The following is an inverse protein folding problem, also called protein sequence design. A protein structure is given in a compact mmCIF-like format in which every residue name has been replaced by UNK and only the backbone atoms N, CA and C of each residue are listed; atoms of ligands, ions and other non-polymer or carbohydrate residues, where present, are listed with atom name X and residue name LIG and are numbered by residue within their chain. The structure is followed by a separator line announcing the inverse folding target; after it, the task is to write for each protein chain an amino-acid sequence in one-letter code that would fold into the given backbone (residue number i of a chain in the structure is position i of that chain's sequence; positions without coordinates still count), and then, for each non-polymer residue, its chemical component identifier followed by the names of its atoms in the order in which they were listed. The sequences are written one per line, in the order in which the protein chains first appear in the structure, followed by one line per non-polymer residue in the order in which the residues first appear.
data_IF_873282170412
#
_entry.id   IF_873282170412
#
_cell.length_a   1.000
_cell.length_b   1.000
_cell.length_c   1.000
_cell.angle_alpha   90.00
_cell.angle_beta   90.00
_cell.angle_gamma   90.00
#
_symmetry.space_group_name_H-M   'P 1'
#
loop_
_entity.id
_entity.type
_entity.pdbx_description
1 polymer ?
#
# COMPACT_ATOMS: atom_id res chain seq x y z
N UNK A 1 -0.59 2.45 21.86
CA UNK A 1 0.46 3.56 22.61
C UNK A 1 1.70 3.07 22.52
N UNK A 2 1.94 1.73 22.41
CA UNK A 2 3.75 1.13 22.88
C UNK A 2 4.43 2.02 22.30
N UNK A 3 4.48 2.27 20.61
CA UNK A 3 5.36 2.97 19.69
C UNK A 3 5.17 4.59 20.39
N UNK A 4 4.14 4.87 20.18
CA UNK A 4 3.91 6.69 20.68
C UNK A 4 4.86 6.99 22.11
N UNK A 5 5.07 6.22 22.92
CA UNK A 5 5.31 6.57 24.14
C UNK A 5 7.10 6.44 24.24
N UNK A 6 7.61 5.46 22.79
CA UNK A 6 9.03 5.36 22.95
C UNK A 6 9.59 6.44 22.59
N UNK A 7 8.67 7.36 21.58
CA UNK A 7 9.61 8.08 20.87
C UNK A 7 8.98 9.66 21.28
N UNK A 8 8.23 9.73 22.06
CA UNK A 8 7.50 11.01 22.93
C UNK A 8 7.04 11.56 21.41
N UNK A 9 6.87 11.23 20.33
CA UNK A 9 5.57 12.10 19.29
C UNK A 9 4.29 11.25 19.55
N UNK A 10 3.34 12.28 20.18
CA UNK A 10 2.05 11.54 20.28
C UNK A 10 1.93 11.76 18.32
N UNK A 11 0.87 10.29 18.01
CA UNK A 11 0.81 10.44 16.87
C UNK A 11 -0.77 10.73 16.92
N UNK A 12 -0.85 12.20 17.07
CA UNK A 12 -1.86 13.30 17.13
C UNK A 12 -2.48 13.17 15.97
N UNK A 13 -3.69 12.79 15.83
CA UNK A 13 -4.74 12.70 14.58
C UNK A 13 -4.67 13.85 14.19
N UNK A 14 -3.90 14.02 12.48
CA UNK A 14 -4.33 15.33 11.74
C UNK A 14 -4.51 14.74 10.32
N UNK A 15 -6.02 15.26 10.47
CA UNK A 15 -6.78 14.93 9.58
C UNK A 15 -6.55 15.13 8.31
N UNK A 16 -6.25 16.38 8.18
CA UNK A 16 -5.39 17.27 6.71
C UNK A 16 -4.45 16.38 5.96
N UNK A 17 -3.37 15.75 7.02
CA UNK A 17 -2.53 15.01 6.34
C UNK A 17 -2.94 13.39 6.18
N UNK A 18 -3.62 12.74 6.95
CA UNK A 18 -4.10 11.52 6.65
C UNK A 18 -5.16 11.99 5.19
N UNK A 19 -5.65 12.93 4.68
CA UNK A 19 -6.64 12.74 3.49
C UNK A 19 -5.27 13.09 2.27
N UNK A 20 -4.33 14.27 2.78
CA UNK A 20 -3.11 14.43 2.14
C UNK A 20 -2.62 12.63 1.38
N UNK A 21 -1.76 12.09 2.36
CA UNK A 21 -1.37 10.60 2.37
C UNK A 21 -2.54 9.84 1.83
N UNK A 22 -3.58 9.84 1.74
CA UNK A 22 -4.31 8.61 1.26
C UNK A 22 -4.62 9.42 -0.67
N UNK A 23 -4.82 10.51 -0.63
CA UNK A 23 -4.66 11.32 -2.00
C UNK A 23 -3.63 10.83 -2.79
N UNK A 24 -1.98 11.17 -2.33
CA UNK A 24 -1.19 10.68 -2.90
C UNK A 24 -1.12 9.30 -3.59
N UNK A 25 -1.21 8.32 -2.09
CA UNK A 25 -1.02 6.72 -2.19
C UNK A 25 -1.90 6.09 -3.03
N UNK A 26 -3.26 6.97 -3.07
CA UNK A 26 -4.18 6.57 -3.98
C UNK A 26 -4.03 6.09 -5.28
N UNK A 27 -3.65 7.78 -5.60
CA UNK A 27 -3.04 8.41 -7.17
C UNK A 27 -2.23 7.43 -7.28
N UNK A 28 -1.35 7.12 -6.79
CA UNK A 28 0.50 6.13 -6.85
C UNK A 28 -0.25 5.13 -7.28
N UNK A 29 -1.31 4.02 -6.78
CA UNK A 29 -1.30 2.53 -6.88
C UNK A 29 -2.41 2.69 -7.79
N UNK A 30 -3.67 3.98 -8.21
CA UNK A 30 -4.16 3.95 -9.04
C UNK A 30 -4.02 3.76 -10.29
N UNK A 31 -3.09 4.68 -10.43
CA UNK A 31 -2.18 5.27 -11.86
C UNK A 31 -1.42 3.73 -12.45
N UNK A 32 -0.30 3.42 -11.65
CA UNK A 32 -0.30 1.89 -12.07
C UNK A 32 -0.69 0.90 -12.11
N UNK A 33 -2.16 0.56 -11.15
CA UNK A 33 -2.88 -0.55 -11.57
C UNK A 33 -3.76 0.10 -13.34
N UNK A 34 -3.76 1.26 -13.05
CA UNK A 34 -4.88 1.78 -14.66
C UNK A 34 -4.05 1.44 -15.82
N UNK A 35 -2.75 1.61 -16.02
CA UNK A 35 -1.75 1.45 -17.15
C UNK A 35 -2.54 -0.77 -17.40
N UNK A 36 -2.14 -1.14 -16.40
CA UNK A 36 -2.11 -2.20 -16.63
C UNK A 36 -3.91 -3.21 -17.18
N UNK A 37 -4.75 -2.60 -16.43
CA UNK A 37 -6.54 -2.90 -16.83
C UNK A 37 -6.97 -2.23 -18.23
N UNK A 38 -6.21 -1.12 -18.36
CA UNK A 38 -7.03 0.04 -19.43
C UNK A 38 -7.27 -0.64 -20.90
N UNK A 39 -6.94 -1.98 -21.08
CA UNK A 39 -6.82 -2.74 -21.74
C UNK A 39 -7.48 -3.98 -22.28
N UNK A 40 -8.08 -4.22 -20.84
CA UNK A 40 -9.02 -5.34 -20.75
C UNK A 40 -10.46 -5.13 -19.72
N UNK A 41 -10.41 -3.59 -19.39
CA UNK A 41 -11.74 -3.09 -18.49
C UNK A 41 -12.37 -2.13 -18.89
N UNK A 42 -13.67 -2.13 -19.38
CA UNK A 42 -14.56 -1.06 -19.95
C UNK A 42 -14.61 0.34 -18.94
N UNK A 43 -14.41 1.22 -19.03
CA UNK A 43 -14.30 2.09 -17.89
C UNK A 43 -12.95 2.53 -16.98
N UNK A 44 -12.03 1.38 -17.86
CA UNK A 44 -11.04 1.87 -16.60
C UNK A 44 -10.49 2.90 -16.39
N UNK A 45 -10.95 4.01 -17.14
CA UNK A 45 -10.18 5.67 -16.57
C UNK A 45 -10.80 6.12 -15.09
N UNK A 46 -11.77 5.67 -14.74
CA UNK A 46 -11.66 5.85 -13.85
C UNK A 46 -11.38 4.73 -12.60
N UNK A 47 -10.26 4.14 -12.94
CA UNK A 47 -9.73 3.60 -11.53
C UNK A 47 -9.08 3.98 -10.97
N UNK A 48 -7.87 5.45 -11.65
CA UNK A 48 -7.24 6.09 -10.55
C UNK A 48 -8.25 7.06 -9.32
N UNK A 49 -9.29 7.58 -9.94
CA UNK A 49 -10.17 8.26 -9.19
C UNK A 49 -10.79 7.25 -8.10
N UNK A 50 -11.43 6.09 -8.45
CA UNK A 50 -11.52 5.19 -7.43
C UNK A 50 -10.46 4.70 -6.53
N UNK A 51 -9.40 4.87 -6.63
CA UNK A 51 -8.44 4.60 -5.70
C UNK A 51 -7.83 5.86 -4.71
N UNK A 52 -7.89 6.62 -5.37
CA UNK A 52 -8.04 8.05 -4.38
C UNK A 52 -8.89 8.03 -3.87
N UNK A 53 -10.24 7.93 -4.07
CA UNK A 53 -11.48 8.07 -3.11
C UNK A 53 -11.11 7.08 -2.10
N UNK A 54 -11.55 5.67 -2.36
CA UNK A 54 -10.81 4.49 -1.86
C UNK A 54 -9.87 4.49 -0.59
N UNK A 55 -8.40 4.84 -0.99
CA UNK A 55 -7.86 5.35 -0.03
C UNK A 55 -7.98 6.44 1.20
N UNK A 56 -8.10 7.34 0.08
CA UNK A 56 -8.51 9.00 1.20
C UNK A 56 -9.51 8.19 2.31
N UNK A 57 -11.09 7.76 2.06
CA UNK A 57 -12.21 7.32 2.93
C UNK A 57 -11.49 6.23 3.49
N UNK A 58 -10.93 5.45 3.25
CA UNK A 58 -10.02 4.21 3.69
C UNK A 58 -9.55 4.30 5.07
N UNK A 59 -8.16 5.27 4.81
CA UNK A 59 -7.36 5.78 5.88
C UNK A 59 -8.22 6.66 7.13
N UNK A 60 -9.23 7.42 6.46
CA UNK A 60 -9.80 8.29 7.17
C UNK A 60 -10.66 7.50 8.65
N UNK A 61 -11.36 6.56 7.66
CA UNK A 61 -12.47 5.44 8.28
C UNK A 61 -12.28 5.09 9.17
N UNK A 62 -10.61 4.13 8.97
CA UNK A 62 -9.97 3.03 9.64
C UNK A 62 -9.03 3.81 10.79
N UNK A 63 -8.86 5.16 10.34
CA UNK A 63 -7.88 5.77 12.09
C UNK A 63 -9.20 6.07 12.95
N UNK A 64 -10.54 6.62 12.62
CA UNK A 64 -11.54 6.47 12.92
C UNK A 64 -12.34 5.13 13.90
N UNK A 65 -12.26 4.46 13.12
CA UNK A 65 -12.83 3.20 13.77
C UNK A 65 -11.64 2.64 15.06
N UNK A 66 -10.57 2.39 14.43
CA UNK A 66 -9.21 2.29 15.30
C UNK A 66 -9.45 3.00 16.52
N UNK A 67 -9.52 4.25 16.68
CA UNK A 67 -9.82 4.99 17.55
C UNK A 67 -11.08 4.67 18.60
N UNK A 68 -12.55 4.38 17.92
CA UNK A 68 -13.62 4.32 18.42
C UNK A 68 -14.03 3.05 19.01
N UNK A 69 -13.19 1.54 18.13
CA UNK A 69 -13.19 0.63 18.14
C UNK A 69 -12.28 -0.24 19.88
N UNK A 70 -11.45 -0.11 19.48
CA UNK A 70 -10.25 -0.62 19.92
C UNK A 70 -9.46 0.38 21.20
N UNK A 71 -10.06 1.45 21.53
CA UNK A 71 -9.79 3.08 22.34
C UNK A 71 -8.17 2.88 22.59
N UNK A 72 -7.73 3.92 23.33
CA UNK A 72 -6.79 4.37 23.10
C UNK A 72 -5.40 3.87 24.29
N UNK A 73 -6.25 2.11 24.45
CA UNK A 73 -5.13 1.18 24.74
C UNK A 73 -4.84 -0.17 24.13
N UNK A 74 -5.36 0.03 22.58
CA UNK A 74 -5.24 -0.67 21.70
C UNK A 74 -3.61 -1.19 21.26
N UNK A 75 -3.56 -2.89 21.48
CA UNK A 75 -2.29 -2.95 20.68
C UNK A 75 -2.12 -2.53 19.25
N UNK A 76 -1.01 -2.10 18.90
CA UNK A 76 -0.81 -1.38 17.61
C UNK A 76 -0.93 -2.36 16.11
N UNK A 77 -0.47 -3.46 16.73
CA UNK A 77 -0.96 -4.96 15.59
C UNK A 77 -2.33 -4.80 15.24
N UNK A 78 -3.10 -5.03 16.56
CA UNK A 78 -4.64 -5.04 16.00
C UNK A 78 -5.29 -3.66 15.36
N UNK A 79 -4.35 -2.47 15.85
CA UNK A 79 -4.67 -1.29 15.19
C UNK A 79 -4.67 -1.04 14.02
N UNK A 80 -3.42 -1.63 13.56
CA UNK A 80 -3.15 -1.78 12.03
C UNK A 80 -4.12 -2.77 11.42
N UNK A 81 -4.02 -4.00 11.48
CA UNK A 81 -4.81 -5.28 11.48
C UNK A 81 -6.35 -4.44 10.80
N UNK A 82 -6.89 -3.54 11.85
CA UNK A 82 -8.29 -2.97 11.45
C UNK A 82 -8.39 -1.92 10.61
N UNK A 83 -7.27 -0.90 10.32
CA UNK A 83 -7.12 0.24 9.54
C UNK A 83 -6.95 -0.36 8.41
N UNK A 84 -6.36 -1.77 7.98
CA UNK A 84 -5.81 -2.61 6.03
C UNK A 84 -7.22 -3.35 6.32
N UNK A 85 -7.86 -3.87 6.91
CA UNK A 85 -9.21 -4.35 6.62
C UNK A 85 -10.06 -3.14 6.16
N UNK A 86 -10.47 -1.89 7.08
CA UNK A 86 -11.41 -1.34 6.44
C UNK A 86 -10.54 -0.26 5.20
N UNK A 87 -9.21 0.14 5.14
CA UNK A 87 -9.11 0.66 4.31
C UNK A 87 -9.11 -0.74 2.75
N UNK A 88 -8.91 -1.97 2.95
CA UNK A 88 -9.68 -2.67 1.97
C UNK A 88 -10.52 -3.00 1.29
N UNK A 89 -11.58 -2.79 2.56
CA UNK A 89 -13.02 -3.51 2.13
C UNK A 89 -13.48 -1.49 1.44
N UNK A 90 -13.15 -0.83 1.91
CA UNK A 90 -13.48 0.77 0.97
C UNK A 90 -13.17 0.74 -0.20
N UNK A 91 -11.48 0.68 -0.61
CA UNK A 91 -10.84 0.47 -1.93
C UNK A 91 -11.46 -0.53 -2.61
N UNK A 92 -11.46 -1.84 -2.37
CA UNK A 92 -12.29 -3.02 -2.81
C UNK A 92 -13.59 -2.53 -3.64
N UNK A 93 -14.44 -1.99 -2.39
CA UNK A 93 -15.87 -1.50 -2.99
C UNK A 93 -15.34 -0.85 -4.12
N UNK A 94 -14.74 0.63 -3.69
CA UNK A 94 -14.87 1.48 -5.14
C UNK A 94 -14.19 1.23 -6.69
N UNK A 95 -13.53 0.75 -5.91
CA UNK A 95 -12.50 -0.44 -7.22
C UNK A 95 -13.44 -1.56 -7.86
N UNK A 96 -14.45 -2.18 -7.35
CA UNK A 96 -15.59 -3.33 -7.79
C UNK A 96 -16.72 -2.06 -8.36
N UNK A 97 -16.77 -0.93 -8.19
CA UNK A 97 -18.11 -0.30 -9.06
C UNK A 97 -17.60 -0.49 -10.61
N UNK A 98 -16.26 -0.24 -10.82
CA UNK A 98 -15.80 -0.11 -12.66
C UNK A 98 -15.58 -1.26 -12.55
N UNK A 99 -15.15 -2.36 -11.98
CA UNK A 99 -15.05 -3.71 -12.76
C UNK A 99 -15.97 -4.73 -12.98
N UNK A 100 -16.88 -4.29 -11.96
CA UNK A 100 -18.51 -5.19 -12.02
C UNK A 100 -19.14 -5.43 -13.28
N UNK A 101 -18.92 -4.77 -13.92
CA UNK A 101 -19.67 -4.78 -15.26
C UNK A 101 -19.25 -5.52 -16.65
N UNK A 102 -17.59 -5.92 -16.29
CA UNK A 102 -16.85 -6.66 -16.94
C UNK A 102 -16.16 -8.21 -16.76
N UNK A 103 -16.41 -8.42 -14.90
CA UNK A 103 -16.17 -9.41 -14.42
C UNK A 103 -17.42 -9.67 -13.64
N UNK A 104 -18.00 -10.42 -13.69
CA UNK A 104 -19.48 -10.72 -12.85
C UNK A 104 -18.91 -11.67 -11.44
N UNK A 105 -17.57 -11.72 -11.68
CA UNK A 105 -17.43 -12.34 -10.17
C UNK A 105 -16.42 -11.44 -9.75
N UNK A 106 -16.32 -10.20 -10.02
CA UNK A 106 -15.91 -8.91 -9.16
C UNK A 106 -15.66 -8.47 -7.77
N UNK A 107 -17.21 -9.04 -7.02
CA UNK A 107 -17.06 -9.42 -5.36
C UNK A 107 -15.72 -9.71 -4.83
N UNK A 108 -15.29 -10.94 -5.22
CA UNK A 108 -13.68 -11.59 -5.12
C UNK A 108 -12.63 -10.36 -5.04
N UNK A 109 -12.98 -9.45 -5.32
CA UNK A 109 -11.77 -8.12 -5.46
C UNK A 109 -11.61 -7.65 -4.65
N UNK A 110 -13.26 -7.65 -3.90
CA UNK A 110 -13.11 -7.03 -2.25
C UNK A 110 -12.25 -7.77 -1.41
N UNK A 111 -12.69 -8.90 -1.48
CA UNK A 111 -12.32 -9.76 -0.64
C UNK A 111 -10.59 -9.96 -0.69
N UNK A 112 -10.10 -10.15 -2.30
CA UNK A 112 -8.42 -9.98 -2.04
C UNK A 112 -8.17 -8.60 -1.36
N UNK A 113 -8.52 -7.70 -2.23
CA UNK A 113 -8.25 -6.23 -1.34
C UNK A 113 -8.08 -5.88 0.23
N UNK A 114 -9.00 -6.13 0.53
CA UNK A 114 -9.57 -6.04 1.93
C UNK A 114 -8.35 -7.65 3.07
N UNK A 115 -8.30 -8.52 2.53
CA UNK A 115 -7.21 -9.62 2.96
C UNK A 115 -5.77 -9.16 2.43
N UNK A 116 -5.66 -8.85 1.32
CA UNK A 116 -4.06 -7.72 0.91
C UNK A 116 -3.68 -6.60 1.97
N UNK A 117 -4.66 -5.81 1.96
CA UNK A 117 -4.25 -4.70 3.09
C UNK A 117 -4.05 -5.05 4.73
N UNK A 118 -4.99 -5.95 5.04
CA UNK A 118 -5.48 -6.04 6.28
C UNK A 118 -3.67 -7.39 6.40
N UNK A 119 -3.40 -8.00 5.53
CA UNK A 119 -1.93 -8.89 5.93
C UNK A 119 -1.17 -7.33 5.90
N UNK A 120 -1.15 -7.08 4.45
CA UNK A 120 0.60 -5.51 4.55
C UNK A 120 0.72 -4.95 5.98
N UNK A 121 -0.42 -4.69 6.52
CA UNK A 121 -0.44 -3.55 7.54
C UNK A 121 -0.31 -4.10 8.92
N UNK A 122 -0.99 -5.54 9.28
CA UNK A 122 -0.33 -6.69 10.17
C UNK A 122 1.25 -6.39 9.95
N UNK A 123 1.54 -6.84 8.89
CA UNK A 123 3.02 -7.19 8.53
C UNK A 123 3.98 -5.67 8.70
N UNK A 124 3.50 -4.77 7.98
CA UNK A 124 4.11 -3.39 8.71
C UNK A 124 3.98 -3.05 10.29
N UNK A 125 2.79 -3.63 10.94
CA UNK A 125 2.82 -3.34 12.23
C UNK A 125 4.18 -4.46 12.99
N UNK A 126 4.08 -5.52 12.95
CA UNK A 126 4.99 -6.60 13.50
C UNK A 126 6.53 -5.77 13.15
N UNK A 127 7.17 -5.25 11.93
CA UNK A 127 7.92 -5.05 11.46
C UNK A 127 8.49 -3.87 12.64
N UNK A 128 7.83 -2.44 12.26
CA UNK A 128 7.66 -1.92 13.17
C UNK A 128 8.13 -2.57 14.56
N UNK A 129 7.24 -2.95 15.28
CA UNK A 129 7.67 -3.55 16.62
C UNK A 129 9.34 -4.38 17.08
N UNK A 130 8.71 -5.52 15.60
CA UNK A 130 10.03 -6.13 15.49
C UNK A 130 11.81 -5.92 15.34
N UNK A 131 11.49 -5.12 14.58
CA UNK A 131 12.77 -4.89 13.49
C UNK A 131 13.24 -3.12 13.63
N UNK A 132 11.98 -2.24 13.59
CA UNK A 132 11.75 -0.67 14.09
C UNK A 132 12.11 -0.09 15.12
N UNK A 133 12.16 -1.13 16.59
CA UNK A 133 12.47 0.28 17.81
C UNK A 133 14.27 -1.00 17.90
N UNK A 134 14.75 -1.88 17.64
CA UNK A 134 16.04 -2.37 17.65
C UNK A 134 17.13 -1.17 16.43
N UNK A 135 16.33 -1.39 15.45
CA UNK A 135 17.26 -0.66 14.43
C UNK A 135 16.84 0.55 14.23
N UNK A 136 15.94 1.62 14.94
CA UNK A 136 16.34 2.85 15.57
C UNK A 136 17.21 3.10 16.43
N UNK A 137 17.26 2.36 17.14
CA UNK A 137 18.06 2.60 18.11
C UNK A 137 19.75 2.25 17.87
N UNK A 138 19.82 0.96 17.00
CA UNK A 138 21.53 0.85 15.93
C UNK A 138 21.48 2.17 14.72
N UNK A 139 20.53 2.77 14.23
CA UNK A 139 20.82 3.30 13.30
C UNK A 139 21.06 4.63 14.24
N UNK A 140 20.03 5.21 14.86
CA UNK A 140 20.32 6.74 15.57
C UNK A 140 21.32 6.77 16.45
N UNK A 141 22.64 5.73 16.96
CA UNK A 141 23.63 5.55 17.28
C UNK A 141 25.10 5.67 16.15
N UNK A 142 24.19 4.81 15.11
CA UNK A 142 24.96 4.76 13.88
C UNK A 142 25.03 6.14 12.83
N UNK A 143 24.07 6.56 12.60
CA UNK A 143 23.58 7.75 11.51
C UNK A 143 23.88 9.01 12.23
N UNK A 144 24.25 9.09 13.22
CA UNK A 144 24.85 10.31 13.74
C UNK A 144 26.39 10.61 13.64
N UNK A 145 27.09 9.30 13.21
CA UNK A 145 28.41 9.29 12.60
C UNK A 145 28.08 9.05 10.76
N UNK A 146 27.48 8.58 9.78
CA UNK A 146 27.23 8.66 8.64
C UNK A 146 26.58 9.48 7.90
N UNK A 147 25.27 10.33 9.00
CA UNK A 147 24.63 11.54 8.22
C UNK A 147 25.43 12.60 7.79
N UNK A 148 26.80 12.76 7.95
CA UNK A 148 27.39 13.65 7.57
C UNK A 148 28.15 13.65 6.40
N UNK A 149 28.09 12.41 5.88
CA UNK A 149 29.05 11.86 4.57
C UNK A 149 28.45 11.48 3.74
N UNK A 150 27.06 10.90 3.23
CA UNK A 150 26.24 10.29 2.49
C UNK A 150 24.83 11.16 1.80
N UNK A 151 24.91 11.37 0.81
CA UNK A 151 23.51 12.41 0.21
C UNK A 151 22.46 11.45 0.42
N UNK A 152 21.63 11.51 1.53
CA UNK A 152 20.36 10.06 1.99
C UNK A 152 19.58 10.61 1.13
N UNK A 153 19.00 11.01 -0.06
CA UNK A 153 18.26 10.62 -1.07
C UNK A 153 18.44 9.74 -1.79
N UNK A 154 19.90 8.99 -1.43
CA UNK A 154 20.07 7.92 -2.33
C UNK A 154 19.58 5.90 -1.50
N UNK A 155 19.36 6.33 -0.42
CA UNK A 155 18.38 5.49 0.67
C UNK A 155 17.58 4.48 0.42
N UNK A 156 16.08 5.64 -0.02
CA UNK A 156 14.55 4.90 -0.17
C UNK A 156 15.14 4.49 -2.24
N UNK A 157 16.20 4.64 -2.56
CA UNK A 157 16.80 4.06 -3.78
C UNK A 157 17.30 2.43 -3.73
N UNK A 158 17.66 2.49 -2.95
CA UNK A 158 18.83 1.35 -2.44
C UNK A 158 17.80 0.42 -1.67
N UNK A 159 16.97 0.69 -0.83
CA UNK A 159 15.35 -0.01 -1.08
C UNK A 159 14.35 -0.18 -1.43
N UNK A 160 13.91 0.87 -2.73
CA UNK A 160 13.47 0.52 -3.61
C UNK A 160 14.00 -0.42 -5.06
N UNK A 161 15.16 -0.65 -4.55
CA UNK A 161 16.51 -1.56 -5.80
C UNK A 161 16.06 -2.81 -5.36
N UNK A 162 15.96 -3.49 -4.04
CA UNK A 162 15.20 -4.29 -3.57
C UNK A 162 14.28 -5.00 -4.17
N UNK A 163 12.90 -4.52 -3.26
CA UNK A 163 11.46 -5.05 -3.61
C UNK A 163 10.88 -4.33 -5.01
N UNK A 164 11.74 -3.40 -5.68
CA UNK A 164 11.69 -3.91 -7.53
C UNK A 164 11.51 -5.07 -8.31
N UNK A 165 12.43 -5.85 -8.04
CA UNK A 165 13.08 -6.96 -8.67
C UNK A 165 11.90 -7.93 -7.86
N UNK A 166 11.63 -8.32 -6.91
CA UNK A 166 10.97 -8.96 -6.55
C UNK A 166 9.10 -8.79 -7.19
N UNK A 167 9.01 -7.69 -6.93
CA UNK A 167 7.95 -7.24 -7.60
C UNK A 167 7.74 -7.27 -9.08
N UNK A 168 8.71 -7.68 -9.78
CA UNK A 168 9.09 -7.62 -11.12
C UNK A 168 8.84 -9.16 -11.42
N UNK A 169 10.16 -9.68 -10.35
CA UNK A 169 9.77 -11.81 -10.75
C UNK A 169 8.35 -12.33 -10.38
N UNK A 170 7.52 -11.59 -9.75
CA UNK A 170 6.07 -11.83 -9.96
C UNK A 170 5.44 -11.76 -10.55
N UNK A 171 5.59 -10.75 -11.47
CA UNK A 171 4.65 -10.10 -12.60
C UNK A 171 4.54 -10.28 -13.81
N UNK A 172 6.27 -10.37 -13.71
CA UNK A 172 6.82 -10.32 -15.08
C UNK A 172 6.16 -11.39 -15.97
N UNK A 173 5.76 -12.86 -15.47
CA UNK A 173 5.34 -13.80 -16.52
C UNK A 173 3.30 -13.67 -16.67
N UNK A 174 3.24 -12.77 -15.34
CA UNK A 174 1.70 -12.37 -15.96
C UNK A 174 1.27 -11.22 -17.01
N UNK A 175 2.17 -9.81 -17.02
CA UNK A 175 1.94 -8.74 -17.22
C UNK A 175 3.06 -7.84 -18.26
N UNK A 176 3.20 -7.97 -19.57
CA UNK A 176 3.98 -7.11 -20.74
C UNK A 176 4.14 -6.53 -19.99
N UNK A 177 5.26 -6.09 -19.93
CA UNK A 177 5.62 -4.02 -19.19
C UNK A 177 5.52 -4.36 -17.43
N UNK A 178 5.78 -5.63 -16.73
CA UNK A 178 6.16 -5.52 -15.65
C UNK A 178 7.34 -4.40 -15.34
N UNK A 179 8.23 -4.48 -15.85
CA UNK A 179 9.14 -3.46 -15.52
C UNK A 179 9.15 -1.74 -15.13
N UNK A 180 8.37 -1.34 -16.01
CA UNK A 180 7.77 -0.03 -16.15
C UNK A 180 6.72 0.24 -14.85
N UNK A 181 5.98 -0.36 -14.21
CA UNK A 181 5.16 -0.81 -13.55
C UNK A 181 5.79 -0.64 -12.26
N UNK A 182 7.17 -1.64 -12.10
CA UNK A 182 7.59 -1.30 -10.88
C UNK A 182 8.26 -0.14 -10.76
N UNK A 183 9.09 0.22 -12.28
CA UNK A 183 9.68 1.64 -11.77
C UNK A 183 8.55 3.02 -11.69
N UNK A 184 7.81 2.50 -12.08
CA UNK A 184 6.63 4.13 -11.68
C UNK A 184 6.12 3.65 -10.17
N UNK A 185 5.52 2.97 -9.85
CA UNK A 185 5.30 2.62 -8.43
C UNK A 185 6.56 2.97 -7.55
N UNK A 186 7.93 2.73 -7.85
CA UNK A 186 9.29 2.99 -7.41
C UNK A 186 9.14 4.54 -7.11
N UNK A 187 9.08 5.13 -8.56
CA UNK A 187 9.21 7.12 -8.46
C UNK A 187 8.20 7.15 -7.94
N UNK A 188 7.09 6.88 -7.79
CA UNK A 188 6.18 7.58 -6.91
C UNK A 188 5.78 7.69 -5.69
N UNK A 189 6.51 6.47 -5.09
CA UNK A 189 6.44 6.00 -3.99
C UNK A 189 7.42 7.14 -3.27
N UNK A 190 9.28 7.09 -3.97
CA UNK A 190 9.55 7.71 -4.03
C UNK A 190 9.39 9.65 -3.56
N UNK A 191 8.67 9.67 -4.75
CA UNK A 191 8.50 11.19 -4.70
C UNK A 191 7.48 11.80 -3.30
N UNK A 192 6.57 10.98 -3.21
CA UNK A 192 5.50 10.98 -2.01
C UNK A 192 6.66 10.94 -0.48
N UNK A 193 7.19 9.99 -0.47
CA UNK A 193 8.18 9.91 0.90
C UNK A 193 8.42 11.17 1.36
N UNK A 194 9.92 11.09 -0.17
CA UNK A 194 10.27 12.87 -0.06
C UNK A 194 9.70 14.00 0.77
N UNK A 195 8.43 14.45 0.01
CA UNK A 195 7.67 14.79 0.11
C UNK A 195 6.94 14.77 1.46
N UNK A 196 6.48 13.63 1.96
CA UNK A 196 5.76 13.52 3.62
C UNK A 196 6.89 13.97 4.85
N UNK A 197 8.37 13.85 4.30
CA UNK A 197 9.78 13.58 5.40
C UNK A 197 10.52 14.80 5.42
N UNK A 198 10.23 15.86 4.57
CA UNK A 198 10.28 17.19 4.24
C UNK A 198 10.31 17.95 6.04
N UNK A 199 10.96 16.94 7.12
CA UNK A 199 11.33 17.59 8.50
C UNK A 199 12.46 18.28 8.74
N UNK A 200 12.71 19.66 9.65
CA UNK A 200 13.84 20.29 9.41
C UNK A 200 15.07 19.31 10.47
N UNK A 201 14.50 17.79 11.25
CA UNK A 201 16.22 17.48 11.77
C UNK A 201 16.39 16.27 11.62
N UNK A 202 17.95 15.81 12.17
CA UNK A 202 18.31 14.43 12.26
C UNK A 202 17.78 13.60 12.65
N UNK A 203 17.16 13.78 14.15
CA UNK A 203 16.42 12.57 14.47
C UNK A 203 14.81 12.17 13.82
N UNK A 204 14.50 12.89 12.74
CA UNK A 204 13.05 12.79 12.01
C UNK A 204 13.81 11.16 10.86
N UNK A 205 15.06 11.47 10.25
CA UNK A 205 15.87 10.97 9.61
C UNK A 205 15.75 9.52 9.65
N UNK A 206 15.93 8.73 11.13
CA UNK A 206 16.29 7.47 11.52
C UNK A 206 14.83 6.55 11.44
N UNK A 207 13.79 7.60 11.49
CA UNK A 207 12.59 7.05 11.68
C UNK A 207 12.21 7.19 10.34
N UNK A 208 12.78 8.02 9.17
CA UNK A 208 12.21 8.00 8.05
C UNK A 208 12.44 6.83 7.11
N UNK A 209 13.92 6.30 7.11
CA UNK A 209 14.58 4.98 6.56
C UNK A 209 13.29 3.86 7.33
N UNK A 210 12.96 3.82 8.33
CA UNK A 210 12.55 2.56 8.67
C UNK A 210 11.00 2.71 7.76
N UNK A 211 10.54 4.17 8.40
CA UNK A 211 9.18 3.90 7.49
C UNK A 211 9.25 3.72 6.06
N UNK A 212 9.99 4.29 5.47
CA UNK A 212 10.65 4.14 3.75
C UNK A 212 10.54 2.60 3.41
N UNK A 213 11.14 1.66 4.32
CA UNK A 213 11.45 0.13 4.03
C UNK A 213 10.23 -0.42 4.09
N UNK A 214 9.46 -0.27 4.81
CA UNK A 214 8.37 -0.72 5.22
C UNK A 214 6.79 -0.24 4.43
N UNK A 215 6.95 0.99 4.45
CA UNK A 215 6.00 0.83 3.13
C UNK A 215 6.32 0.59 1.89
N UNK A 216 7.12 0.16 1.28
CA UNK A 216 7.82 -1.07 0.34
C UNK A 216 7.49 -2.02 0.29
N UNK A 217 7.36 -2.70 2.04
CA UNK A 217 6.77 -4.18 2.03
C UNK A 217 5.16 -4.26 1.88
N UNK A 218 4.51 -3.17 2.56
CA UNK A 218 3.24 -2.45 2.23
C UNK A 218 2.92 -2.89 0.54
N UNK A 219 3.81 -2.09 0.15
CA UNK A 219 3.41 -2.02 -1.60
C UNK A 219 3.51 -3.30 -2.23
N UNK A 220 4.61 -3.84 -1.46
CA UNK A 220 5.44 -5.15 -2.30
C UNK A 220 3.99 -6.21 -1.70
N UNK A 221 3.41 -6.27 -0.39
CA UNK A 221 1.76 -7.20 -0.09
C UNK A 221 0.67 -6.95 -0.92
N UNK A 222 0.31 -5.57 -1.11
CA UNK A 222 -0.68 -5.10 -1.24
C UNK A 222 -0.52 -5.53 -3.13
N UNK A 223 0.45 -4.79 -3.99
CA UNK A 223 0.75 -5.55 -5.26
C UNK A 223 0.77 -6.64 -5.70
N UNK A 224 0.97 -7.67 -4.96
CA UNK A 224 1.03 -8.94 -5.28
C UNK A 224 -0.60 -9.27 -4.98
N UNK A 225 -1.18 -8.78 -3.85
CA UNK A 225 -2.86 -9.66 -3.22
C UNK A 225 -3.41 -9.22 -4.58
N UNK A 226 -2.89 -7.92 -4.79
CA UNK A 226 -4.28 -7.28 -6.10
C UNK A 226 -3.85 -7.58 -7.41
N UNK A 227 -2.48 -8.65 -7.78
CA UNK A 227 -2.15 -9.06 -8.86
C UNK A 227 -2.99 -9.83 -9.30
N UNK A 228 -2.67 -10.88 -7.84
CA UNK A 228 -2.81 -12.59 -7.98
C UNK A 228 -4.82 -12.52 -8.29
N UNK A 229 -5.03 -11.69 -7.20
CA UNK A 229 -6.66 -11.19 -7.62
C UNK A 229 -7.11 -10.93 -8.95
N UNK A 230 -6.80 -10.31 -9.53
CA UNK A 230 -6.90 -9.82 -10.91
C UNK A 230 -6.29 -10.70 -12.05
N UNK A 231 -5.39 -11.59 -11.72
CA UNK A 231 -5.30 -12.65 -12.86
C UNK A 231 -6.25 -13.48 -12.48
N UNK A 232 -6.84 -13.81 -11.34
CA UNK A 232 -7.97 -14.35 -10.60
C UNK A 232 -8.96 -14.56 -11.76
N UNK A 233 -9.38 -13.07 -11.63
CA UNK A 233 -10.43 -12.99 -12.25
C UNK A 233 -10.41 -12.37 -13.36
N UNK A 234 -9.25 -12.32 -14.75
CA UNK A 234 -8.76 -12.46 -15.69
C UNK A 234 -9.07 -14.04 -16.12
N UNK A 235 -8.82 -15.12 -15.61
CA UNK A 235 -8.95 -16.15 -16.20
C UNK A 235 -10.15 -16.83 -16.13
N UNK A 236 -11.12 -16.68 -15.42
CA UNK A 236 -11.95 -17.01 -15.36
C UNK A 236 -13.09 -17.21 -16.96
N UNK A 237 -13.64 -17.94 -17.23
CA UNK A 237 -14.29 -17.64 -18.48
C UNK A 237 -15.56 -17.19 -18.13
N UNK A 238 -15.52 -16.09 -19.38
CA UNK A 238 -16.41 -15.28 -19.32
C UNK A 238 -18.28 -16.45 -19.10
N UNK A 239 -19.34 -16.00 -18.41
CA UNK A 239 -19.97 -16.78 -18.12
C UNK A 239 -20.97 -17.03 -18.95
N UNK A 240 -21.20 -16.58 -20.67
CA UNK A 240 -21.49 -17.15 -21.77
C UNK A 240 -21.09 -18.50 -22.81
N UNK A 241 -19.55 -18.76 -22.56
CA UNK A 241 -19.07 -19.63 -23.18
C UNK A 241 -19.31 -21.15 -22.84
N UNK A 242 -19.88 -21.37 -21.75
CA UNK A 242 -19.91 -23.05 -21.22
C UNK A 242 -21.17 -23.26 -21.60
N UNK A 243 -21.96 -22.21 -22.40
CA UNK A 243 -23.54 -22.67 -22.75
C UNK A 243 -23.29 -23.62 -24.05
N UNK A 244 -22.71 -22.73 -25.08
CA UNK A 244 -22.14 -23.25 -25.94
C UNK A 244 -21.60 -24.11 -26.57
N UNK A 245 -20.44 -24.59 -25.53
CA UNK A 245 -19.99 -26.49 -25.43
C UNK A 245 -20.81 -26.84 -25.12
N UNK A 246 -21.99 -27.36 -24.91
CA UNK A 246 -22.87 -28.54 -24.07
C UNK A 246 -23.93 -28.38 -25.10
N UNK A 247 -23.75 -28.33 -25.86
CA UNK A 247 -24.61 -28.56 -27.53
C UNK A 247 -24.86 -30.09 -27.46
N UNK A 248 -26.18 -30.78 -27.85
CA UNK A 248 -26.36 -31.99 -27.39
C UNK A 248 -25.68 -33.29 -28.46
#
# INVERSE_FOLDING_TARGET
MGFAIVVGVGFSYRPAFDLLFGVIVGAGFGLTQWIVIRRRVSHANWWPVTCVFGWTLGVFAGQMAANWWLGPSANFVAERALLGAIIGVITGSCQWFVIRRTFPQGFRWIVGSTAGYAVALVVHGLVIFAVGDPLVRGLSSGIYNAANWAPMVLLPFAAGAVAAPMAWFALRRLLPGATWWVLAGLAIFWVSWTLLEMGPGAQEIGKGVAVALLAMVIGAIVGISTGVTLVGLIRLPAAGTAEETAGP
#
